data_IF_904869999613
#
_entry.id   IF_904869999613
#
_cell.length_a   1.000
_cell.length_b   1.000
_cell.length_c   1.000
_cell.angle_alpha   90.00
_cell.angle_beta   90.00
_cell.angle_gamma   90.00
#
_symmetry.space_group_name_H-M   'P 1'
#
loop_
_entity.id
_entity.type
_entity.pdbx_description
1 polymer ?
#
# COMPACT_ATOMS: atom_id res chain seq x y z
N UNK A 1 10.21 12.10 16.25
CA UNK A 1 10.46 13.45 16.05
C UNK A 1 11.78 13.81 15.10
N UNK A 2 11.73 14.11 13.83
CA UNK A 2 12.81 14.46 13.30
C UNK A 2 13.05 15.58 14.11
N UNK A 3 14.90 15.63 13.53
CA UNK A 3 15.79 16.64 14.47
C UNK A 3 15.45 17.94 14.65
N UNK A 4 14.78 18.77 13.93
CA UNK A 4 14.24 19.94 13.82
C UNK A 4 12.51 20.14 14.38
N UNK A 5 12.24 19.08 14.96
CA UNK A 5 10.72 19.29 15.66
C UNK A 5 9.46 18.88 14.47
N UNK A 6 9.99 18.60 13.15
CA UNK A 6 9.16 18.62 12.78
C UNK A 6 8.37 17.22 12.69
N UNK A 7 7.14 16.67 12.40
CA UNK A 7 6.01 15.75 12.31
C UNK A 7 6.28 15.23 11.13
N UNK A 8 6.39 13.69 10.93
CA UNK A 8 6.58 13.33 9.89
C UNK A 8 4.99 12.60 9.68
N UNK A 9 4.42 13.46 8.16
CA UNK A 9 3.07 12.92 7.75
C UNK A 9 2.69 11.91 7.57
N UNK A 10 2.06 11.10 7.83
CA UNK A 10 2.07 9.94 7.31
C UNK A 10 0.35 9.67 7.02
N UNK A 11 0.10 9.21 6.05
CA UNK A 11 -1.28 8.67 6.14
C UNK A 11 -2.25 7.37 5.35
N UNK A 12 -3.04 6.83 5.62
CA UNK A 12 -3.66 5.98 5.33
C UNK A 12 -5.29 6.14 4.56
N UNK A 13 -5.55 6.26 3.14
CA UNK A 13 -6.66 6.78 2.47
C UNK A 13 -7.33 5.89 1.70
N UNK A 14 -7.23 4.53 1.42
CA UNK A 14 -7.37 3.89 0.56
C UNK A 14 -6.63 3.72 -0.53
N UNK A 15 -7.51 3.55 -1.21
CA UNK A 15 -7.31 3.42 -2.82
C UNK A 15 -6.97 4.75 -3.36
N UNK A 16 -5.67 4.73 -4.74
CA UNK A 16 -5.96 6.09 -4.84
C UNK A 16 -6.25 5.72 -6.27
N UNK A 17 -7.01 7.16 -6.95
CA UNK A 17 -7.85 6.41 -8.69
C UNK A 17 -6.51 7.24 -9.41
N UNK A 18 -5.69 8.14 -9.61
CA UNK A 18 -4.98 8.54 -10.48
C UNK A 18 -3.59 9.01 -9.88
N UNK A 19 -2.45 9.05 -10.58
CA UNK A 19 -1.15 9.44 -10.77
C UNK A 19 -0.92 11.11 -9.95
N UNK A 20 -2.07 11.73 -10.18
CA UNK A 20 -2.20 13.42 -9.92
C UNK A 20 -2.85 13.54 -8.84
N UNK A 21 -3.43 12.24 -7.82
CA UNK A 21 -2.89 12.59 -6.61
C UNK A 21 -2.39 12.20 -5.47
N UNK A 22 -1.56 11.11 -5.90
CA UNK A 22 -0.40 10.55 -5.70
C UNK A 22 0.86 12.13 -5.76
N UNK A 23 0.66 12.82 -6.61
CA UNK A 23 1.35 14.09 -6.73
C UNK A 23 0.96 14.78 -5.76
N UNK A 24 -0.55 15.30 -5.88
CA UNK A 24 -0.95 16.23 -4.74
C UNK A 24 -0.55 16.01 -3.23
N UNK A 25 -0.99 14.51 -2.88
CA UNK A 25 -0.07 14.23 -1.52
C UNK A 25 1.32 14.62 -1.36
N UNK A 26 2.25 13.91 -1.86
CA UNK A 26 3.56 14.29 -2.36
C UNK A 26 3.94 16.18 -2.03
N UNK A 27 3.15 16.83 -3.02
CA UNK A 27 3.65 18.14 -2.63
C UNK A 27 2.67 18.78 -1.51
N UNK A 28 1.78 18.06 -1.07
CA UNK A 28 1.43 18.76 0.49
C UNK A 28 2.24 18.30 1.71
N UNK A 29 3.11 17.53 1.01
CA UNK A 29 4.32 17.22 2.47
C UNK A 29 4.02 15.67 2.66
N UNK A 30 3.72 14.81 2.60
CA UNK A 30 3.52 13.50 2.65
C UNK A 30 4.40 12.46 2.74
N UNK A 31 5.15 12.52 3.92
CA UNK A 31 6.12 11.51 4.32
C UNK A 31 5.96 9.89 3.46
N UNK A 32 4.93 9.63 4.14
CA UNK A 32 4.69 7.78 3.79
C UNK A 32 3.18 7.75 3.72
N UNK A 33 2.60 6.81 3.16
CA UNK A 33 1.40 6.33 2.84
C UNK A 33 1.25 4.72 3.34
N UNK A 34 0.05 4.52 4.15
CA UNK A 34 -0.18 3.46 4.54
C UNK A 34 -0.99 2.44 3.18
N UNK A 35 -0.40 1.80 2.77
CA UNK A 35 -1.35 0.73 1.78
C UNK A 35 -1.14 -0.67 1.98
N UNK A 36 -1.48 -1.59 2.52
CA UNK A 36 -1.11 -3.03 2.87
C UNK A 36 -2.17 -3.44 0.98
N UNK A 37 -1.41 -4.61 0.84
CA UNK A 37 -1.89 -6.13 -0.09
C UNK A 37 -2.59 -6.60 0.80
N UNK A 38 -2.51 -6.91 2.21
CA UNK A 38 -3.85 -7.65 2.66
C UNK A 38 -3.35 -9.13 2.76
N UNK A 39 -2.86 -9.78 1.68
CA UNK A 39 -3.17 -11.23 1.50
C UNK A 39 -2.17 -11.50 0.21
N UNK A 40 -1.68 -12.77 -0.25
CA UNK A 40 -1.45 -12.90 -1.51
C UNK A 40 -2.71 -12.58 -2.53
N UNK A 41 -2.17 -12.52 -3.56
CA UNK A 41 -3.23 -12.32 -4.83
C UNK A 41 -3.82 -13.26 -4.96
N UNK A 42 -3.82 -14.58 -4.54
CA UNK A 42 -5.10 -15.79 -4.88
C UNK A 42 -5.47 -15.85 -4.01
N UNK A 43 -5.37 -15.37 -2.58
CA UNK A 43 -6.40 -15.41 -1.66
C UNK A 43 -7.36 -14.19 -1.48
N UNK A 44 -6.93 -12.99 -2.02
CA UNK A 44 -7.39 -11.69 -1.63
C UNK A 44 -9.03 -12.18 -2.17
N UNK A 45 -9.34 -12.71 -3.25
CA UNK A 45 -10.71 -12.68 -3.49
C UNK A 45 -11.62 -13.32 -2.17
N UNK A 46 -11.30 -14.13 -1.76
CA UNK A 46 -12.08 -14.98 -0.17
C UNK A 46 -11.94 -14.11 0.85
N UNK A 47 -11.70 -12.53 0.88
CA UNK A 47 -11.91 -12.02 2.02
C UNK A 47 -12.45 -10.03 1.31
N UNK A 48 -12.02 -9.96 0.41
CA UNK A 48 -12.24 -8.82 -0.60
C UNK A 48 -12.94 -8.58 -1.45
N UNK A 49 -13.90 -8.22 -1.90
CA UNK A 49 -15.12 -8.46 -3.19
C UNK A 49 -15.29 -7.02 -3.70
N UNK A 50 -15.29 -6.12 -3.43
CA UNK A 50 -15.38 -4.48 -3.25
C UNK A 50 -14.64 -3.77 -4.23
N UNK A 51 -12.80 -4.34 -4.29
CA UNK A 51 -11.70 -3.76 -4.99
C UNK A 51 -10.78 -5.14 -5.34
N UNK A 52 -10.15 -5.17 -6.30
CA UNK A 52 -9.25 -5.97 -7.13
C UNK A 52 -7.68 -5.96 -5.94
N UNK A 53 -7.23 -7.11 -6.25
CA UNK A 53 -5.34 -6.78 -5.67
C UNK A 53 -4.91 -5.79 -6.76
N UNK A 54 -5.68 -6.12 -7.88
CA UNK A 54 -4.67 -5.17 -8.89
C UNK A 54 -5.19 -3.28 -8.82
N UNK A 55 -6.23 -3.40 -8.48
CA UNK A 55 -6.52 -2.05 -7.65
C UNK A 55 -5.50 -1.68 -6.53
N UNK A 56 -4.78 -2.23 -5.49
CA UNK A 56 -3.80 -2.07 -4.37
C UNK A 56 -2.42 -2.08 -5.24
N UNK A 57 -2.00 -2.66 -6.11
CA UNK A 57 -0.67 -2.69 -7.01
C UNK A 57 -0.76 -1.58 -7.45
N UNK A 58 -1.85 -1.03 -8.46
CA UNK A 58 -1.97 0.33 -8.91
C UNK A 58 -1.81 1.98 -8.37
N UNK A 59 -2.10 1.48 -7.12
CA UNK A 59 -1.95 2.61 -5.62
C UNK A 59 -0.65 2.64 -5.33
N UNK A 60 -0.31 1.40 -4.89
CA UNK A 60 1.67 1.17 -4.69
C UNK A 60 2.04 1.93 -5.97
N UNK A 61 1.62 1.50 -7.09
CA UNK A 61 2.63 1.66 -8.11
C UNK A 61 2.66 3.45 -8.45
N UNK A 62 1.41 4.61 -8.03
CA UNK A 62 1.29 5.85 -8.00
C UNK A 62 2.31 6.25 -7.03
N UNK A 63 1.90 5.71 -5.66
CA UNK A 63 2.82 6.48 -4.78
C UNK A 63 4.25 5.81 -5.15
N UNK A 64 5.26 4.92 -5.89
CA UNK A 64 6.46 4.68 -5.75
C UNK A 64 6.72 5.90 -6.51
N UNK A 65 6.16 6.10 -8.09
CA UNK A 65 6.14 7.46 -9.28
C UNK A 65 6.38 8.41 -8.54
N UNK A 66 5.35 9.02 -7.53
CA UNK A 66 5.42 10.21 -6.66
C UNK A 66 6.76 10.50 -5.72
N UNK A 67 7.62 9.29 -5.81
CA UNK A 67 8.30 9.52 -4.48
C UNK A 67 8.08 9.57 -3.18
N UNK A 68 6.92 8.70 -2.86
CA UNK A 68 6.21 8.91 -1.22
C UNK A 68 6.50 7.32 -0.66
N UNK A 69 7.14 7.44 0.45
CA UNK A 69 7.31 6.49 0.97
C UNK A 69 6.02 5.56 1.22
N UNK A 70 6.01 4.08 0.89
CA UNK A 70 5.05 3.21 1.45
C UNK A 70 5.74 2.12 2.34
N UNK A 71 4.43 1.97 3.60
CA UNK A 71 4.46 1.59 3.99
C UNK A 71 3.43 0.36 3.98
N UNK A 72 3.65 -0.64 3.74
CA UNK A 72 2.49 -2.06 3.41
C UNK A 72 2.95 -3.34 4.10
N UNK A 73 2.26 -4.40 4.05
CA UNK A 73 1.94 -5.52 4.70
C UNK A 73 0.79 -5.91 4.39
N UNK A 74 0.88 -7.87 5.17
CA UNK A 74 -0.94 -8.36 4.66
C UNK A 74 -1.08 -8.64 6.55
N UNK A 75 -1.70 -9.54 6.57
CA UNK A 75 -2.84 -10.41 7.55
C UNK A 75 -2.36 -11.42 7.40
N UNK A 76 -1.90 -11.65 8.43
CA UNK A 76 -1.34 -13.70 8.58
C UNK A 76 -2.66 -14.24 9.42
N UNK A 77 -3.33 -15.53 8.95
CA UNK A 77 -4.06 -16.23 9.79
C UNK A 77 -5.59 -15.90 9.62
N UNK A 78 -6.02 -15.94 8.38
CA UNK A 78 -7.01 -15.30 8.54
C UNK A 78 -7.48 -17.10 7.12
N UNK A 79 -7.18 -17.85 7.71
CA UNK A 79 -7.18 -19.45 6.64
C UNK A 79 -6.46 -19.74 5.45
N UNK A 80 -5.29 -18.82 5.10
CA UNK A 80 -4.40 -18.84 3.78
C UNK A 80 -3.65 -20.09 4.06
N UNK A 81 -2.70 -20.48 2.81
CA UNK A 81 -2.20 -21.61 2.98
C UNK A 81 -0.77 -21.20 3.10
N UNK A 82 0.55 -22.08 3.91
CA UNK A 82 1.30 -21.85 4.08
C UNK A 82 2.36 -21.28 2.83
N UNK A 83 1.74 -21.21 1.66
CA UNK A 83 3.04 -20.90 0.19
C UNK A 83 1.51 -19.29 -0.09
N UNK A 84 0.69 -19.32 0.34
CA UNK A 84 0.18 -17.32 0.93
C UNK A 84 0.99 -16.54 1.57
N UNK A 85 1.74 -17.00 2.81
CA UNK A 85 2.59 -16.34 3.83
C UNK A 85 3.76 -15.49 3.03
N UNK A 86 4.56 -16.63 2.28
CA UNK A 86 5.48 -16.77 1.59
C UNK A 86 5.47 -14.68 0.80
N UNK A 87 6.44 -14.15 0.67
CA UNK A 87 5.90 -12.86 0.39
C UNK A 87 5.37 -12.98 -1.20
N UNK A 88 4.55 -12.67 -1.90
CA UNK A 88 3.83 -12.42 -3.12
C UNK A 88 5.48 -12.01 -3.64
N UNK A 89 6.18 -12.82 -4.72
CA UNK A 89 6.95 -12.61 -5.45
C UNK A 89 6.68 -11.74 -6.59
N UNK A 90 5.67 -10.46 -6.06
CA UNK A 90 5.07 -9.54 -6.97
C UNK A 90 6.28 -7.80 -6.98
N UNK A 91 7.45 -7.89 -7.16
CA UNK A 91 8.45 -6.73 -6.97
C UNK A 91 8.16 -5.48 -6.50
N UNK A 92 7.09 -6.01 -5.20
CA UNK A 92 7.05 -4.61 -4.03
C UNK A 92 8.58 -4.10 -3.32
N UNK A 93 9.08 -4.96 -3.02
CA UNK A 93 9.83 -4.60 -2.26
C UNK A 93 11.08 -3.25 -3.12
#
# INVERSE_FOLDING_TARGET
>A
MKENGKSRPDASLGLIESQAVADRLKDSGLSCYGHNLESSRRFFPEHCTTHTFEDRLKTIQFLKNAGIKICSGGIIGMGEDRVDTRGSGDGIA
#
